data_IF_223395344960
#
_entry.id   IF_223395344960
#
_cell.length_a   1.000
_cell.length_b   1.000
_cell.length_c   1.000
_cell.angle_alpha   90.00
_cell.angle_beta   90.00
_cell.angle_gamma   90.00
#
_symmetry.space_group_name_H-M   'P 1'
#
loop_
_entity.id
_entity.type
_entity.pdbx_description
1 polymer ?
#
# COMPACT_ATOMS: atom_id res chain seq x y z
N UNK A 1 22.32 -22.90 20.19
CA UNK A 1 21.93 -22.04 18.84
C UNK A 1 21.01 -22.09 17.86
N UNK A 2 20.32 -23.14 18.22
CA UNK A 2 18.89 -23.28 17.20
C UNK A 2 17.62 -23.44 17.39
N UNK A 3 17.11 -22.43 18.77
CA UNK A 3 16.06 -22.81 18.84
C UNK A 3 15.56 -21.34 18.52
N UNK A 4 16.10 -20.11 18.10
CA UNK A 4 15.90 -19.06 17.69
C UNK A 4 15.83 -18.87 16.05
N UNK A 5 16.05 -19.54 15.19
CA UNK A 5 15.82 -20.34 14.14
C UNK A 5 14.78 -20.81 14.03
N UNK A 6 15.00 -21.76 14.94
CA UNK A 6 13.36 -22.52 14.32
C UNK A 6 12.19 -21.62 14.56
N UNK A 7 12.32 -20.28 15.59
CA UNK A 7 11.47 -19.88 15.56
C UNK A 7 11.14 -18.60 14.61
N UNK A 8 12.28 -18.52 13.40
CA UNK A 8 12.21 -17.46 12.29
C UNK A 8 12.89 -16.36 12.34
N UNK A 9 13.89 -16.24 13.64
CA UNK A 9 14.97 -15.54 13.82
C UNK A 9 15.98 -15.71 12.59
N UNK A 10 15.84 -14.61 11.93
CA UNK A 10 16.56 -15.16 10.85
C UNK A 10 18.07 -13.74 11.40
N UNK A 11 19.14 -13.90 10.28
CA UNK A 11 20.36 -13.29 10.72
C UNK A 11 19.92 -11.42 10.87
N UNK A 12 18.73 -11.15 11.01
CA UNK A 12 18.28 -9.80 10.55
C UNK A 12 17.19 -9.50 12.23
N UNK A 13 17.02 -10.37 12.88
CA UNK A 13 16.49 -10.77 13.92
C UNK A 13 14.80 -11.11 13.99
N UNK A 14 14.11 -10.65 12.63
CA UNK A 14 12.47 -11.15 12.24
C UNK A 14 12.03 -11.91 11.60
N UNK A 15 11.20 -12.50 11.32
CA UNK A 15 10.89 -13.54 10.25
C UNK A 15 10.58 -11.79 9.07
N UNK A 16 10.15 -12.37 7.99
CA UNK A 16 9.51 -11.72 6.44
C UNK A 16 8.42 -10.45 7.11
N UNK A 17 7.54 -11.31 7.18
CA UNK A 17 6.16 -11.07 7.50
C UNK A 17 6.38 -10.19 8.83
N UNK A 18 7.06 -10.50 9.19
CA UNK A 18 6.71 -9.54 11.00
C UNK A 18 7.78 -7.99 10.71
N UNK A 19 9.14 -8.37 10.58
CA UNK A 19 10.00 -6.98 9.65
C UNK A 19 9.11 -6.21 8.48
N UNK A 20 7.98 -6.55 7.92
CA UNK A 20 6.93 -5.97 7.12
C UNK A 20 6.15 -5.35 7.95
N UNK A 21 5.50 -5.79 9.21
CA UNK A 21 5.03 -5.27 9.77
C UNK A 21 5.51 -4.25 10.50
N UNK A 22 6.39 -3.98 11.09
CA UNK A 22 7.31 -3.17 11.42
C UNK A 22 7.85 -2.27 10.56
N UNK A 23 7.69 -2.53 9.52
CA UNK A 23 8.55 -1.41 8.07
C UNK A 23 6.71 -0.71 8.06
N UNK A 24 5.36 -1.37 8.13
CA UNK A 24 4.04 -0.82 8.10
C UNK A 24 4.07 0.11 9.03
N UNK A 25 4.65 -0.14 10.54
CA UNK A 25 4.04 0.15 11.73
C UNK A 25 4.82 1.26 12.04
N UNK A 26 6.03 1.48 11.81
CA UNK A 26 6.67 2.46 12.09
C UNK A 26 7.56 3.08 11.16
N UNK A 27 8.49 2.97 10.16
CA UNK A 27 8.81 3.53 9.00
C UNK A 27 8.16 4.02 8.31
N UNK A 28 6.65 3.59 7.53
CA UNK A 28 6.05 3.82 6.67
C UNK A 28 5.28 5.02 7.09
N UNK A 29 4.71 5.23 8.52
CA UNK A 29 4.06 6.57 8.92
C UNK A 29 4.79 7.63 8.77
N UNK A 30 5.64 7.65 8.30
CA UNK A 30 6.71 8.66 8.31
C UNK A 30 7.03 9.11 6.93
N UNK A 31 7.01 8.00 5.72
CA UNK A 31 6.88 8.66 4.65
C UNK A 31 5.76 9.06 4.10
N UNK A 32 4.41 8.36 4.62
CA UNK A 32 3.24 8.67 4.47
C UNK A 32 2.75 9.93 5.14
N UNK A 33 3.67 10.64 5.92
CA UNK A 33 3.25 11.91 6.71
C UNK A 33 3.06 13.30 5.84
N UNK A 34 1.70 13.91 5.60
CA UNK A 34 1.25 14.77 4.55
C UNK A 34 0.81 14.05 3.31
N UNK A 35 1.15 13.11 2.92
CA UNK A 35 0.11 12.43 1.66
C UNK A 35 -1.39 12.51 1.82
N UNK A 36 -1.88 12.21 2.54
CA UNK A 36 -3.09 12.45 2.52
C UNK A 36 -3.83 13.94 2.20
N UNK A 37 -2.59 14.74 2.29
CA UNK A 37 -3.30 15.98 1.81
C UNK A 37 -2.88 17.22 0.97
N UNK A 38 -1.99 16.17 0.52
CA UNK A 38 -0.79 16.90 -0.84
C UNK A 38 -0.89 16.19 -2.16
N UNK A 39 -1.22 17.23 -2.54
CA UNK A 39 -1.15 16.86 -4.16
C UNK A 39 0.33 16.62 -4.32
N UNK A 40 1.05 14.73 -4.60
CA UNK A 40 2.77 14.93 -4.76
C UNK A 40 2.70 14.33 -6.14
N UNK A 41 3.75 15.49 -6.38
CA UNK A 41 4.18 15.37 -7.58
C UNK A 41 5.07 14.19 -8.02
N UNK A 42 4.94 14.14 -9.53
CA UNK A 42 5.48 12.50 -9.81
C UNK A 42 7.36 12.03 -9.27
N UNK A 43 7.84 13.47 -9.42
CA UNK A 43 9.34 13.47 -8.58
C UNK A 43 9.00 12.73 -7.31
N UNK A 44 8.44 13.27 -6.42
CA UNK A 44 8.16 12.90 -5.25
C UNK A 44 8.04 11.66 -5.07
N UNK A 45 6.79 11.03 -5.69
CA UNK A 45 6.29 9.79 -5.35
C UNK A 45 7.29 8.85 -5.86
N UNK A 46 7.75 8.98 -6.88
CA UNK A 46 9.19 8.56 -7.43
C UNK A 46 10.19 8.14 -5.81
N UNK A 47 10.75 8.99 -5.47
CA UNK A 47 11.54 9.11 -4.29
C UNK A 47 10.68 8.14 -3.03
N UNK A 48 9.79 8.28 -2.66
CA UNK A 48 9.11 7.92 -1.59
C UNK A 48 8.33 6.30 -2.30
N UNK A 49 8.73 6.02 -3.48
CA UNK A 49 8.55 4.61 -4.07
C UNK A 49 9.77 3.90 -3.80
N UNK A 50 10.71 4.37 -4.18
CA UNK A 50 12.34 4.21 -3.98
C UNK A 50 12.30 3.44 -2.94
N UNK A 51 12.30 4.23 -1.63
CA UNK A 51 12.15 4.08 -0.22
C UNK A 51 11.46 3.05 0.22
N UNK A 52 10.72 2.72 -0.18
CA UNK A 52 9.73 1.66 0.04
C UNK A 52 10.24 -0.06 -0.41
N UNK A 53 10.54 0.45 -2.19
CA UNK A 53 11.12 -0.48 -2.80
C UNK A 53 12.44 -0.93 -1.78
N UNK A 54 13.64 -0.05 -1.31
CA UNK A 54 14.67 -0.28 -0.90
C UNK A 54 14.74 -1.12 0.64
N UNK A 55 13.33 -0.55 1.39
CA UNK A 55 13.21 -1.02 2.61
C UNK A 55 12.42 -2.53 2.21
N UNK A 56 11.91 -3.16 1.76
CA UNK A 56 11.25 -4.47 1.48
C UNK A 56 12.22 -5.29 0.42
N UNK A 57 13.64 -4.58 0.01
CA UNK A 57 14.25 -5.43 -0.76
C UNK A 57 15.40 -5.54 0.46
N UNK A 58 15.71 -4.55 1.61
CA UNK A 58 16.30 -5.21 2.41
C UNK A 58 15.93 -6.15 3.69
N UNK A 59 14.60 -6.07 3.50
CA UNK A 59 13.57 -6.83 5.01
C UNK A 59 13.91 -8.73 3.88
N UNK A 60 13.43 -8.38 3.25
CA UNK A 60 13.92 -9.56 1.71
C UNK A 60 15.35 -10.47 1.97
N UNK A 61 16.19 -9.95 1.98
CA UNK A 61 17.47 -10.14 1.59
C UNK A 61 17.87 -9.71 0.22
N UNK A 62 16.73 -8.92 -0.90
CA UNK A 62 16.78 -8.92 -2.14
C UNK A 62 17.81 -7.84 -3.08
N UNK A 63 18.39 -7.91 -3.84
CA UNK A 63 19.47 -7.09 -4.44
C UNK A 63 18.52 -6.69 -5.31
N UNK A 64 19.05 -5.47 -6.19
CA UNK A 64 18.12 -4.24 -7.06
C UNK A 64 17.90 -5.21 -8.09
N UNK A 65 18.02 -6.56 -8.56
CA UNK A 65 17.66 -7.30 -9.74
C UNK A 65 16.07 -7.85 -9.33
N UNK A 66 16.45 -8.27 -7.72
CA UNK A 66 15.20 -8.74 -7.22
C UNK A 66 13.88 -8.46 -7.32
N UNK A 67 12.69 -8.82 -7.81
CA UNK A 67 11.55 -8.02 -8.43
C UNK A 67 10.39 -7.79 -6.74
N UNK A 68 10.62 -6.59 -6.85
CA UNK A 68 10.31 -5.64 -6.12
C UNK A 68 8.43 -5.79 -6.29
N UNK A 69 7.79 -6.21 -7.20
CA UNK A 69 6.36 -6.44 -7.56
C UNK A 69 5.78 -7.51 -6.66
N UNK A 70 6.43 -8.50 -6.73
CA UNK A 70 7.01 -9.88 -6.21
C UNK A 70 6.71 -9.27 -4.50
N UNK A 71 7.81 -9.16 -4.09
CA UNK A 71 7.76 -8.68 -2.90
C UNK A 71 6.70 -8.46 -2.18
N UNK A 72 6.16 -6.98 -2.77
CA UNK A 72 4.86 -6.31 -2.33
C UNK A 72 3.93 -7.14 -2.39
N UNK A 73 3.67 -7.90 -3.37
CA UNK A 73 2.26 -8.94 -3.51
C UNK A 73 2.30 -10.06 -2.35
N UNK A 74 3.80 -10.24 -2.19
CA UNK A 74 3.38 -11.37 -1.56
C UNK A 74 3.29 -11.36 0.67
N UNK A 75 3.79 -9.50 0.51
CA UNK A 75 3.16 -9.30 2.22
C UNK A 75 2.14 -8.43 1.93
N UNK A 76 1.41 -8.90 0.83
CA UNK A 76 0.12 -7.65 0.54
C UNK A 76 0.10 -6.11 0.98
N UNK A 77 1.06 -5.40 0.27
CA UNK A 77 1.59 -4.23 0.49
C UNK A 77 1.19 -3.53 -0.92
N UNK A 78 0.45 -2.37 -0.81
CA UNK A 78 -0.04 -1.44 -2.32
C UNK A 78 1.45 -0.84 -2.10
N UNK A 79 1.85 -0.15 -3.68
CA UNK A 79 2.58 0.46 -4.28
C UNK A 79 2.50 1.84 -3.34
N UNK A 80 3.26 3.06 -3.07
CA UNK A 80 3.20 3.87 -3.11
C UNK A 80 2.06 4.89 -3.58
N UNK A 81 2.11 4.80 -4.78
CA UNK A 81 1.02 5.42 -5.47
C UNK A 81 -0.24 4.83 -5.38
N UNK A 82 -0.88 3.38 -5.32
CA UNK A 82 -2.16 3.05 -4.19
C UNK A 82 -2.29 3.88 -2.83
N UNK A 83 -1.15 3.82 -2.37
CA UNK A 83 -1.12 4.34 -0.99
C UNK A 83 -1.80 5.84 -0.60
N UNK A 84 -1.21 6.33 -1.53
CA UNK A 84 -1.48 7.94 -1.71
C UNK A 84 -3.23 8.38 -1.79
N UNK A 85 -3.59 7.34 -2.68
CA UNK A 85 -5.03 6.91 -3.34
C UNK A 85 -5.61 7.01 -2.28
N UNK A 86 -5.62 5.91 -1.14
CA UNK A 86 -6.01 5.36 -0.13
C UNK A 86 -5.94 6.05 0.69
N UNK A 87 -4.96 6.81 0.95
CA UNK A 87 -4.93 8.47 2.06
C UNK A 87 -5.53 9.20 1.58
N UNK A 88 -5.89 9.87 0.27
CA UNK A 88 -6.46 10.72 0.24
C UNK A 88 -7.57 10.11 0.45
N UNK A 89 -8.44 9.05 -0.20
CA UNK A 89 -9.94 8.97 -0.18
C UNK A 89 -10.04 8.70 1.13
N UNK A 90 -9.72 8.21 2.11
CA UNK A 90 -9.90 8.17 3.54
C UNK A 90 -9.82 9.77 4.33
N UNK A 91 -8.75 10.43 3.86
CA UNK A 91 -9.36 11.71 4.16
C UNK A 91 -10.10 12.67 3.92
N UNK A 92 -10.42 12.54 2.34
CA UNK A 92 -11.99 13.78 1.75
C UNK A 92 -12.99 12.41 2.55
N UNK A 93 -13.02 11.08 2.59
CA UNK A 93 -14.37 10.36 3.66
C UNK A 93 -14.46 11.41 4.83
N UNK A 94 -13.73 11.44 5.43
CA UNK A 94 -13.78 12.31 6.76
C UNK A 94 -13.81 13.59 7.34
N UNK A 95 -13.62 14.22 5.93
CA UNK A 95 -13.99 15.57 5.65
C UNK A 95 -15.48 15.71 5.64
N UNK A 96 -15.77 14.94 4.70
CA UNK A 96 -17.96 14.84 4.50
C UNK A 96 -18.26 14.52 5.86
N UNK A 97 -17.79 13.34 6.76
CA UNK A 97 -18.44 12.93 8.25
C UNK A 97 -18.36 13.40 9.24
N UNK A 98 -17.38 15.01 8.43
CA UNK A 98 -16.86 16.13 10.00
C UNK A 98 -18.15 16.73 10.71
N UNK A 99 -18.28 16.65 11.84
CA UNK A 99 -19.48 17.34 12.21
C UNK A 99 -19.54 18.76 12.26
N UNK A 100 -20.53 19.60 12.70
CA UNK A 100 -21.08 20.88 11.98
C UNK A 100 -20.29 22.02 12.50
N UNK A 101 -19.63 21.46 14.11
CA UNK A 101 -18.99 22.50 15.07
C UNK A 101 -17.50 21.91 14.44
N UNK A 102 -16.87 21.36 13.64
CA UNK A 102 -15.46 21.32 13.41
C UNK A 102 -15.31 22.37 12.52
N UNK A 103 -14.23 23.08 12.81
CA UNK A 103 -13.21 23.87 12.06
C UNK A 103 -13.12 23.28 10.59
N UNK A 104 -13.13 22.27 10.62
CA UNK A 104 -12.47 22.09 9.64
C UNK A 104 -14.10 21.97 7.88
N UNK A 105 -15.20 21.54 9.02
CA UNK A 105 -16.42 21.94 8.16
C UNK A 105 -17.10 23.46 8.23
N UNK A 106 -16.62 24.48 9.34
CA UNK A 106 -16.97 25.49 8.79
C UNK A 106 -15.95 25.98 7.41
N UNK A 107 -14.95 25.81 7.34
CA UNK A 107 -13.94 25.54 6.06
C UNK A 107 -14.05 25.46 4.74
N UNK A 108 -14.66 23.87 4.93
CA UNK A 108 -15.39 23.21 3.73
C UNK A 108 -15.45 24.10 2.46
N UNK A 109 -16.74 24.91 3.06
CA UNK A 109 -17.10 25.82 1.83
C UNK A 109 -16.17 27.03 0.71
N UNK A 110 -14.96 27.34 1.87
CA UNK A 110 -14.00 28.19 1.02
C UNK A 110 -12.71 26.90 0.39
N UNK A 111 -12.81 25.91 0.74
CA UNK A 111 -11.52 24.87 0.52
C UNK A 111 -12.00 23.90 -0.65
N UNK A 112 -13.38 23.98 -0.80
CA UNK A 112 -13.89 23.13 -2.11
C UNK A 112 -14.16 23.83 -3.28
N UNK A 113 -14.13 25.15 -3.25
CA UNK A 113 -14.08 25.97 -4.63
C UNK A 113 -12.84 25.79 -5.34
N UNK A 114 -13.20 25.40 -6.54
CA UNK A 114 -12.14 25.63 -7.89
C UNK A 114 -11.02 26.49 -7.56
N UNK A 115 -11.52 27.84 -7.21
CA UNK A 115 -10.73 28.99 -7.64
C UNK A 115 -9.88 29.30 -6.40
N UNK A 116 -9.85 28.52 -5.02
CA UNK A 116 -9.00 28.38 -3.51
C UNK A 116 -7.74 28.13 -3.63
N UNK A 117 -7.57 27.69 -4.74
CA UNK A 117 -5.66 27.31 -4.79
C UNK A 117 -5.55 26.22 -3.78
N UNK A 118 -6.33 25.52 -3.54
CA UNK A 118 -6.64 24.60 -2.32
C UNK A 118 -6.19 23.12 -3.09
N UNK A 119 -5.45 22.30 -2.26
CA UNK A 119 -5.56 20.95 -2.79
C UNK A 119 -6.12 20.23 -2.66
N UNK A 120 -7.35 20.64 -2.04
CA UNK A 120 -8.89 19.69 -2.13
C UNK A 120 -9.43 19.20 -3.14
N UNK A 121 -9.66 19.92 -4.65
CA UNK A 121 -9.85 19.98 -5.79
C UNK A 121 -8.69 18.82 -5.98
N UNK A 122 -7.47 19.01 -6.03
CA UNK A 122 -6.60 18.23 -6.50
C UNK A 122 -6.40 16.51 -6.10
N UNK A 123 -7.09 16.62 -4.33
CA UNK A 123 -7.09 15.05 -4.10
C UNK A 123 -8.58 14.39 -4.42
N UNK A 124 -9.40 14.98 -5.38
CA UNK A 124 -10.57 14.11 -5.51
C UNK A 124 -10.35 14.16 -7.11
N UNK A 125 -9.51 14.27 -7.97
CA UNK A 125 -9.10 13.85 -9.05
C UNK A 125 -8.12 12.25 -8.54
N UNK A 126 -8.15 11.95 -7.88
CA UNK A 126 -7.83 10.46 -7.30
C UNK A 126 -8.39 9.55 -8.00
N UNK A 127 -8.51 8.15 -8.55
CA UNK A 127 -8.64 7.30 -9.38
C UNK A 127 -9.68 6.68 -7.98
N UNK A 128 -9.04 6.39 -6.90
CA UNK A 128 -10.33 5.73 -6.05
C UNK A 128 -11.08 6.64 -5.13
N UNK A 129 -10.81 7.77 -5.30
CA UNK A 129 -11.86 8.74 -4.65
C UNK A 129 -12.98 8.74 -6.01
N UNK A 130 -12.93 8.81 -6.88
CA UNK A 130 -13.47 9.15 -8.33
C UNK A 130 -14.80 7.49 -8.12
N UNK A 131 -14.25 6.77 -7.54
CA UNK A 131 -15.20 5.90 -7.27
C UNK A 131 -15.82 5.65 -6.04
N UNK A 132 -15.44 6.09 -5.65
CA UNK A 132 -16.14 6.28 -4.11
C UNK A 132 -17.37 7.24 -4.10
N UNK A 133 -16.92 8.65 -4.94
CA UNK A 133 -17.68 9.69 -5.29
C UNK A 133 -18.89 9.42 -6.08
N UNK A 134 -19.16 8.08 -6.66
CA UNK A 134 -19.95 7.46 -7.92
C UNK A 134 -21.02 7.17 -6.74
N UNK A 135 -20.82 6.76 -5.86
CA UNK A 135 -21.82 5.94 -5.21
C UNK A 135 -22.19 6.86 -3.76
N UNK A 136 -23.83 7.12 -3.98
CA UNK A 136 -23.95 7.93 -3.22
C UNK A 136 -23.25 8.43 -1.83
N UNK A 137 -23.26 9.48 -1.45
CA UNK A 137 -22.25 9.82 0.09
C UNK A 137 -22.98 9.06 1.24
N UNK A 138 -24.29 9.43 1.40
CA UNK A 138 -25.25 9.14 2.63
C UNK A 138 -25.17 7.30 2.25
N UNK A 139 -24.63 6.75 1.68
CA UNK A 139 -24.63 5.66 1.56
C UNK A 139 -23.33 4.67 1.91
N UNK A 140 -22.52 5.78 1.77
CA UNK A 140 -20.68 5.42 1.94
C UNK A 140 -19.95 4.78 3.19
N UNK A 141 -20.74 3.65 3.73
CA UNK A 141 -19.91 3.20 4.45
C UNK A 141 -18.64 2.35 4.93
N UNK A 142 -18.15 2.17 6.15
CA UNK A 142 -16.56 1.83 5.61
C UNK A 142 -17.20 0.50 5.30
N UNK A 143 -17.98 -0.30 5.22
CA UNK A 143 -18.03 -1.67 4.80
C UNK A 143 -17.61 -1.56 3.28
N UNK A 144 -18.43 -0.68 2.84
CA UNK A 144 -18.42 -0.58 1.13
C UNK A 144 -17.05 0.42 0.90
N UNK A 145 -16.81 1.13 1.74
CA UNK A 145 -14.61 1.86 1.11
C UNK A 145 -14.36 0.50 1.04
N UNK A 146 -14.71 -0.30 2.30
CA UNK A 146 -13.35 -1.27 2.28
C UNK A 146 -13.98 -2.19 0.73
N UNK A 147 -14.66 -2.38 0.40
CA UNK A 147 -15.46 -3.30 -0.85
C UNK A 147 -14.24 -2.45 -1.93
N UNK A 148 -14.88 -0.80 -2.00
CA UNK A 148 -14.62 -0.23 -3.37
C UNK A 148 -12.95 -0.15 -3.20
N UNK A 149 -12.18 0.13 -2.09
CA UNK A 149 -10.58 -0.47 -2.07
C UNK A 149 -10.43 -1.56 -2.47
N UNK A 150 -10.84 -2.75 -2.13
CA UNK A 150 -10.65 -3.83 -2.38
C UNK A 150 -10.42 -4.41 -4.09
N UNK A 151 -11.62 -3.85 -4.75
CA UNK A 151 -11.70 -3.47 -6.05
C UNK A 151 -11.10 -3.26 -6.87
N UNK A 152 -10.52 -2.06 -6.06
CA UNK A 152 -9.55 -1.01 -7.06
C UNK A 152 -7.93 -1.59 -6.99
N UNK A 153 -7.69 -2.01 -6.03
CA UNK A 153 -6.33 -2.70 -5.69
C UNK A 153 -6.61 -4.01 -6.48
N UNK A 154 -7.17 -4.85 -6.70
CA UNK A 154 -7.55 -6.22 -7.62
C UNK A 154 -7.26 -5.32 -9.01
N UNK A 155 -8.16 -4.91 -9.52
CA UNK A 155 -8.09 -3.76 -10.94
C UNK A 155 -6.42 -3.62 -11.01
N UNK A 156 -5.70 -2.69 -10.25
CA UNK A 156 -4.63 -2.76 -10.32
C UNK A 156 -3.74 -3.61 -10.43
N UNK A 157 -3.68 -4.85 -9.63
CA UNK A 157 -3.20 -5.78 -9.66
C UNK A 157 -2.71 -6.45 -10.91
N UNK A 158 -4.19 -6.82 -11.51
CA UNK A 158 -4.72 -7.01 -13.00
C UNK A 158 -3.65 -6.78 -13.84
N UNK A 159 -3.91 -5.01 -14.00
CA UNK A 159 -3.16 -3.91 -14.74
C UNK A 159 -1.20 -4.40 -15.02
N UNK A 160 -1.32 -4.52 -13.35
CA UNK A 160 0.40 -4.95 -13.35
C UNK A 160 1.01 -6.55 -13.62
N UNK A 161 -0.31 -7.23 -13.48
CA UNK A 161 0.01 -8.96 -14.07
C UNK A 161 0.19 -9.00 -15.73
N UNK A 162 -0.23 -7.91 -16.38
CA UNK A 162 -1.19 -7.99 -17.95
C UNK A 162 0.19 -7.07 -18.54
N UNK A 163 1.28 -6.09 -17.89
CA UNK A 163 2.13 -6.09 -18.19
C UNK A 163 3.48 -7.12 -18.75
N UNK A 164 3.63 -7.20 -19.99
CA UNK A 164 4.60 -7.92 -20.69
C UNK A 164 6.16 -7.97 -19.35
N UNK A 165 6.56 -7.03 -18.51
CA UNK A 165 7.80 -7.37 -18.18
C UNK A 165 7.71 -7.48 -16.63
N UNK A 166 6.59 -8.17 -16.26
CA UNK A 166 5.94 -8.60 -14.93
C UNK A 166 5.89 -10.58 -14.61
N UNK A 167 6.28 -10.92 -15.61
CA UNK A 167 5.95 -13.04 -15.55
C UNK A 167 6.13 -12.86 -14.50
N UNK A 168 7.05 -12.98 -13.63
CA UNK A 168 7.27 -13.14 -11.98
C UNK A 168 5.82 -12.95 -11.11
N UNK A 169 5.67 -11.85 -11.59
CA UNK A 169 4.37 -11.38 -10.33
C UNK A 169 2.92 -12.22 -11.13
N UNK A 170 2.47 -12.45 -12.42
CA UNK A 170 1.84 -13.23 -13.08
C UNK A 170 1.70 -14.61 -12.91
N UNK A 171 3.62 -15.08 -12.20
CA UNK A 171 3.39 -16.42 -11.95
C UNK A 171 2.84 -16.95 -10.01
N UNK A 172 2.18 -15.41 -9.46
CA UNK A 172 2.19 -15.44 -8.45
C UNK A 172 0.36 -15.81 -8.26
N UNK A 173 0.33 -15.89 -7.03
CA UNK A 173 -1.11 -16.15 -6.39
C UNK A 173 -2.11 -14.96 -7.19
N UNK A 174 -3.31 -15.08 -7.52
CA UNK A 174 -3.99 -13.96 -8.01
C UNK A 174 -4.68 -13.50 -7.12
N UNK A 175 -4.50 -13.91 -5.85
CA UNK A 175 -5.74 -13.07 -4.69
C UNK A 175 -4.41 -11.91 -3.83
N UNK A 176 -4.99 -11.19 -3.61
CA UNK A 176 -4.86 -10.23 -2.31
C UNK A 176 -4.43 -10.39 -0.73
N UNK A 177 -3.65 -11.19 -0.80
CA UNK A 177 -3.43 -12.01 0.71
C UNK A 177 -2.26 -12.12 0.82
N UNK A 178 -1.53 -12.08 2.11
CA UNK A 178 -0.51 -12.47 2.85
C UNK A 178 -0.36 -13.73 1.92
N UNK A 179 0.93 -14.14 1.47
CA UNK A 179 0.96 -15.45 0.71
C UNK A 179 1.65 -16.05 2.24
N UNK A 180 0.67 -17.46 1.92
CA UNK A 180 0.96 -18.78 2.84
C UNK A 180 2.49 -18.93 2.95
N UNK A 181 3.67 -18.80 1.78
CA UNK A 181 4.89 -18.92 2.12
C UNK A 181 5.47 -18.03 3.52
N UNK A 182 4.89 -17.42 3.51
CA UNK A 182 5.22 -16.44 4.70
C UNK A 182 5.15 -16.94 6.12
N UNK A 183 4.14 -17.77 6.35
CA UNK A 183 3.51 -18.73 7.76
C UNK A 183 3.68 -19.70 7.83
N UNK A 184 3.22 -20.59 6.08
CA UNK A 184 3.64 -22.03 6.36
C UNK A 184 4.45 -22.82 7.30
N UNK A 185 4.36 -23.69 7.92
CA UNK A 185 5.15 -24.54 8.29
C UNK A 185 6.01 -25.09 7.77
N UNK A 186 7.37 -24.65 7.75
CA UNK A 186 8.37 -25.11 6.90
C UNK A 186 9.63 -24.14 7.52
N UNK A 187 10.97 -25.96 7.21
CA UNK A 187 12.25 -25.16 7.71
C UNK A 187 12.88 -23.68 7.07
N UNK A 188 12.92 -22.96 7.30
CA UNK A 188 13.81 -21.44 7.19
C UNK A 188 14.79 -21.59 5.57
N UNK A 189 15.53 -22.99 6.01
CA UNK A 189 16.09 -22.84 4.15
C UNK A 189 14.99 -23.24 3.13
N UNK A 190 14.09 -24.27 3.40
CA UNK A 190 13.10 -23.93 2.42
C UNK A 190 12.21 -23.01 1.93
N UNK A 191 11.98 -22.35 3.12
CA UNK A 191 10.97 -20.83 2.98
C UNK A 191 12.10 -19.64 2.13
N UNK A 192 13.32 -20.02 2.78
CA UNK A 192 14.40 -18.89 1.92
C UNK A 192 14.25 -19.61 0.50
N UNK A 193 14.55 -20.24 -0.13
CA UNK A 193 14.97 -21.06 -1.48
C UNK A 193 13.51 -20.53 -2.48
N UNK A 194 11.86 -21.24 -1.58
CA UNK A 194 10.47 -20.79 -2.37
C UNK A 194 10.85 -19.39 -2.67
N UNK A 195 11.18 -18.72 -1.62
CA UNK A 195 11.20 -16.92 -1.61
C UNK A 195 12.44 -16.31 -2.50
N UNK A 196 13.24 -16.95 -2.40
CA UNK A 196 14.35 -16.66 -3.89
C UNK A 196 13.55 -17.01 -5.08
N UNK A 197 13.19 -18.30 -5.38
CA UNK A 197 12.87 -18.67 -6.83
C UNK A 197 11.47 -17.83 -7.19
N UNK A 198 10.40 -17.86 -6.35
CA UNK A 198 10.12 -16.74 -6.38
C UNK A 198 10.01 -14.98 -7.07
N UNK A 199 11.01 -14.77 -6.40
CA UNK A 199 11.33 -13.05 -7.01
C UNK A 199 12.76 -12.94 -8.06
N UNK A 200 12.62 -13.94 -8.57
CA UNK A 200 14.23 -14.20 -9.73
C UNK A 200 15.68 -13.99 -9.36
#
# INVERSE_FOLDING_TARGET
MNQMTAIGVNPTGFDKLTSTRFYSQIVRPQLEYGLAISAVKSRELQKIESCQNQCLRRIFGGTSRSSIKVMLHLVNQPTMKERIHILQAKFLLRTIDTPDDTLMFRLLPYIRTSTSHSQWYKLTISPLWRLCAETDPDQLDRRKFKAIRKDYLQESFENRCADTNSILLSACRPQLVVDPILWLPMSYIERSRLIRWRMG
#
